data_IF_149220596873
#
_entry.id   IF_149220596873
#
_cell.length_a   1.000
_cell.length_b   1.000
_cell.length_c   1.000
_cell.angle_alpha   90.00
_cell.angle_beta   90.00
_cell.angle_gamma   90.00
#
_symmetry.space_group_name_H-M   'P 1'
#
loop_
_entity.id
_entity.type
_entity.pdbx_description
1 polymer ?
#
# COMPACT_ATOMS: atom_id res chain seq x y z
N UNK A 1 -20.31 -18.35 9.76
CA UNK A 1 -21.14 -17.31 9.36
C UNK A 1 -21.75 -17.36 7.64
N UNK A 2 -22.53 -17.81 7.25
CA UNK A 2 -23.08 -17.94 6.03
C UNK A 2 -24.51 -17.10 6.22
N UNK A 3 -24.58 -16.48 5.22
CA UNK A 3 -26.10 -15.81 4.55
C UNK A 3 -26.40 -15.03 3.68
N UNK A 4 -28.07 -15.21 3.07
CA UNK A 4 -28.04 -14.67 1.85
C UNK A 4 -27.41 -13.91 1.15
N UNK A 5 -26.65 -12.99 1.97
CA UNK A 5 -25.82 -11.58 1.43
C UNK A 5 -24.66 -11.91 2.31
N UNK A 6 -23.89 -12.67 2.82
CA UNK A 6 -23.17 -12.83 3.14
C UNK A 6 -21.96 -13.32 2.81
N UNK A 7 -21.00 -12.47 2.05
CA UNK A 7 -19.68 -12.88 1.70
C UNK A 7 -18.52 -13.02 2.67
N UNK A 8 -18.19 -14.42 2.85
CA UNK A 8 -17.03 -14.52 3.91
C UNK A 8 -15.81 -14.35 3.43
N UNK A 9 -14.77 -13.84 4.35
CA UNK A 9 -13.79 -13.01 3.87
C UNK A 9 -12.78 -14.21 4.08
N UNK A 10 -11.76 -14.25 3.21
CA UNK A 10 -10.48 -14.78 4.15
C UNK A 10 -9.25 -14.03 3.58
N UNK A 11 -8.27 -13.95 4.57
CA UNK A 11 -7.30 -12.98 4.96
C UNK A 11 -5.89 -13.82 4.36
N UNK A 12 -5.05 -13.12 3.92
CA UNK A 12 -3.48 -13.53 3.59
C UNK A 12 -2.91 -13.24 4.60
N UNK A 13 -1.88 -13.98 5.15
CA UNK A 13 -1.15 -13.62 6.63
C UNK A 13 -0.12 -14.81 6.52
N UNK A 14 1.18 -14.29 7.34
CA UNK A 14 2.42 -14.33 7.47
C UNK A 14 2.35 -15.78 7.65
N UNK A 15 2.85 -17.28 7.34
CA UNK A 15 2.66 -18.66 7.82
C UNK A 15 3.83 -18.44 9.30
N UNK A 16 4.63 -17.78 9.21
CA UNK A 16 5.45 -17.88 10.60
C UNK A 16 4.63 -17.18 11.54
N UNK A 17 3.51 -16.74 11.94
CA UNK A 17 2.28 -16.46 12.94
C UNK A 17 1.85 -18.26 13.27
N UNK A 18 2.16 -19.05 12.74
CA UNK A 18 1.45 -20.84 13.12
C UNK A 18 2.69 -21.19 13.94
N UNK A 19 3.78 -20.59 13.98
CA UNK A 19 4.16 -21.39 15.38
C UNK A 19 3.86 -21.26 16.14
N UNK A 20 3.05 -19.97 16.92
CA UNK A 20 2.42 -19.83 17.79
C UNK A 20 0.70 -20.96 17.65
N UNK A 21 0.70 -21.45 18.60
CA UNK A 21 -0.81 -22.78 18.77
C UNK A 21 -1.68 -21.55 18.76
N UNK A 22 -1.87 -20.61 19.57
CA UNK A 22 -2.97 -19.75 19.26
C UNK A 22 -3.41 -19.41 17.98
N UNK A 23 -2.55 -18.80 17.28
CA UNK A 23 -2.53 -18.23 16.16
C UNK A 23 -2.59 -18.77 15.55
N UNK A 24 -1.87 -20.35 15.20
CA UNK A 24 -1.97 -21.32 13.91
C UNK A 24 -3.53 -22.07 14.45
N UNK A 25 -3.95 -22.70 15.55
CA UNK A 25 -5.45 -22.71 15.44
C UNK A 25 -6.66 -21.79 14.69
N UNK A 26 -6.49 -20.73 15.11
CA UNK A 26 -7.07 -19.05 14.80
C UNK A 26 -7.09 -19.24 12.98
N UNK A 27 -6.00 -19.29 12.67
CA UNK A 27 -5.81 -19.21 11.11
C UNK A 27 -6.36 -20.26 10.50
N UNK A 28 -6.17 -21.43 11.08
CA UNK A 28 -6.28 -22.67 10.33
C UNK A 28 -8.35 -22.65 10.03
N UNK A 29 -8.27 -22.57 11.60
CA UNK A 29 -10.09 -22.63 11.85
C UNK A 29 -10.87 -21.17 10.71
N UNK A 30 -10.23 -20.29 10.74
CA UNK A 30 -10.81 -19.33 9.82
C UNK A 30 -10.43 -19.59 8.34
N UNK A 31 -9.61 -20.77 7.56
CA UNK A 31 -9.59 -21.19 6.42
C UNK A 31 -8.97 -20.25 5.80
N UNK A 32 -8.28 -18.90 6.90
CA UNK A 32 -7.10 -18.22 6.16
C UNK A 32 -6.00 -18.61 5.28
N UNK A 33 -5.46 -17.32 3.88
CA UNK A 33 -4.69 -18.17 3.09
C UNK A 33 -3.03 -17.88 3.80
N UNK A 34 -2.36 -18.92 4.06
CA UNK A 34 -0.53 -18.46 4.17
C UNK A 34 -0.02 -18.02 3.81
N UNK A 35 1.04 -17.05 3.79
CA UNK A 35 1.82 -16.58 2.72
C UNK A 35 3.58 -17.27 3.70
N UNK A 36 4.15 -17.66 2.96
CA UNK A 36 5.49 -18.21 3.91
C UNK A 36 6.98 -17.38 2.88
N UNK A 37 7.14 -16.06 4.29
CA UNK A 37 8.33 -15.21 3.73
C UNK A 37 9.43 -15.33 4.32
N UNK A 38 10.50 -14.44 5.27
CA UNK A 38 11.55 -14.82 5.61
C UNK A 38 10.70 -13.79 6.80
N UNK A 39 11.60 -14.63 8.09
CA UNK A 39 12.06 -13.14 8.98
C UNK A 39 12.56 -11.90 9.11
N UNK A 40 12.21 -11.06 8.59
CA UNK A 40 13.19 -10.05 8.11
C UNK A 40 13.05 -8.91 9.09
N UNK A 41 12.12 -9.73 10.46
CA UNK A 41 11.63 -8.01 11.11
C UNK A 41 10.90 -7.02 10.71
N UNK A 42 10.20 -6.18 11.76
CA UNK A 42 9.14 -5.21 11.23
C UNK A 42 9.60 -4.14 10.33
N UNK A 43 9.24 -3.63 9.51
CA UNK A 43 9.72 -2.73 8.58
C UNK A 43 10.62 -2.36 7.77
N UNK A 44 11.36 -3.79 7.42
CA UNK A 44 12.39 -4.40 6.32
C UNK A 44 11.44 -4.52 5.31
N UNK A 45 12.17 -5.25 4.02
CA UNK A 45 11.45 -5.47 2.86
C UNK A 45 11.67 -6.98 3.08
N UNK A 46 10.46 -7.32 2.70
CA UNK A 46 9.98 -8.88 2.62
C UNK A 46 10.77 -9.69 1.44
N UNK A 47 11.09 -10.83 2.03
CA UNK A 47 12.03 -11.63 1.22
C UNK A 47 11.31 -13.41 1.13
N UNK A 48 10.73 -13.40 -0.19
CA UNK A 48 9.39 -14.48 -0.32
C UNK A 48 10.29 -15.32 -0.83
N UNK A 49 9.50 -16.66 -0.20
CA UNK A 49 9.73 -17.97 -1.12
C UNK A 49 8.68 -18.09 -2.56
N UNK A 50 8.82 -18.29 -3.84
CA UNK A 50 8.54 -18.19 -4.87
C UNK A 50 7.53 -19.45 -4.83
N UNK A 51 7.68 -20.71 -4.40
CA UNK A 51 6.98 -21.57 -4.53
C UNK A 51 5.75 -21.17 -3.70
N UNK A 52 5.99 -20.80 -2.34
CA UNK A 52 4.70 -20.18 -1.42
C UNK A 52 4.41 -19.36 -2.23
N UNK A 53 4.54 -18.43 -2.76
CA UNK A 53 3.78 -16.64 -3.80
C UNK A 53 2.81 -17.88 -4.21
N UNK A 54 3.31 -18.57 -5.01
CA UNK A 54 2.34 -19.71 -6.37
C UNK A 54 1.20 -20.03 -5.67
N UNK A 55 1.50 -20.81 -4.63
CA UNK A 55 0.20 -21.70 -3.58
C UNK A 55 -0.40 -20.39 -3.06
N UNK A 56 -0.23 -19.43 -2.66
CA UNK A 56 -0.98 -18.44 -2.36
C UNK A 56 -2.33 -17.89 -3.67
N UNK A 57 -1.12 -17.04 -4.58
CA UNK A 57 -2.07 -17.23 -6.06
C UNK A 57 -3.15 -17.76 -6.36
N UNK A 58 -2.72 -19.55 -6.26
CA UNK A 58 -3.87 -20.40 -6.78
C UNK A 58 -5.11 -20.42 -5.16
N UNK A 59 -4.56 -20.18 -4.25
CA UNK A 59 -5.78 -20.72 -3.34
C UNK A 59 -6.07 -19.42 -3.05
N UNK A 60 -6.17 -18.19 -3.33
CA UNK A 60 -6.41 -16.49 -3.15
C UNK A 60 -7.75 -16.77 -4.72
N UNK A 61 -7.13 -17.45 -5.65
CA UNK A 61 -8.11 -17.81 -7.23
C UNK A 61 -9.38 -18.85 -6.61
N UNK A 62 -8.74 -19.61 -5.89
CA UNK A 62 -10.27 -20.65 -5.13
C UNK A 62 -11.30 -19.77 -4.34
N UNK A 63 -10.44 -19.57 -3.84
CA UNK A 63 -11.13 -18.28 -2.44
C UNK A 63 -12.00 -17.87 -3.40
N UNK A 64 -12.04 -16.51 -4.42
CA UNK A 64 -12.38 -16.19 -5.11
C UNK A 64 -13.81 -16.74 -5.75
N UNK A 65 -13.23 -17.94 -6.45
CA UNK A 65 -14.56 -18.93 -7.49
C UNK A 65 -15.43 -19.42 -6.85
N UNK A 66 -15.14 -19.66 -4.98
CA UNK A 66 -15.74 -20.10 -4.20
C UNK A 66 -16.74 -18.73 -3.49
N UNK A 67 -16.59 -17.78 -3.97
CA UNK A 67 -17.37 -16.45 -3.74
C UNK A 67 -16.67 -15.90 -2.48
N UNK A 68 -15.78 -16.46 -2.00
CA UNK A 68 -15.29 -15.74 -0.89
C UNK A 68 -14.54 -14.35 -1.47
N UNK A 69 -14.76 -12.79 -0.27
CA UNK A 69 -13.75 -12.00 -0.42
C UNK A 69 -12.74 -11.90 0.01
N UNK A 70 -11.51 -11.31 -0.07
CA UNK A 70 -10.04 -11.30 -0.02
C UNK A 70 -9.55 -10.23 0.93
N UNK A 71 -8.83 -10.28 1.67
CA UNK A 71 -8.73 -9.34 2.96
C UNK A 71 -7.18 -9.21 2.78
N UNK A 72 -6.41 -8.29 2.39
CA UNK A 72 -4.58 -8.23 1.80
C UNK A 72 -4.46 -7.29 2.82
N UNK A 73 -3.80 -7.32 3.72
CA UNK A 73 -2.80 -6.00 3.60
C UNK A 73 -1.01 -5.39 2.67
N UNK A 74 -1.35 -4.74 2.24
CA UNK A 74 -0.58 -4.12 1.09
C UNK A 74 0.82 -4.05 1.24
N UNK A 75 1.11 -3.34 2.73
CA UNK A 75 2.17 -3.09 3.20
C UNK A 75 3.14 -4.39 3.38
N UNK A 76 2.14 -5.74 3.50
CA UNK A 76 2.51 -6.87 3.75
C UNK A 76 3.19 -7.07 5.08
N UNK A 77 3.31 -6.42 6.20
CA UNK A 77 3.83 -6.32 7.12
C UNK A 77 3.08 -5.52 8.38
N UNK A 78 3.29 -5.69 9.46
CA UNK A 78 3.00 -4.72 10.76
C UNK A 78 4.08 -3.38 10.38
N UNK A 79 2.82 -1.95 10.43
CA UNK A 79 3.50 -0.51 10.27
C UNK A 79 4.02 -0.11 11.51
N UNK A 80 5.35 0.18 12.34
CA UNK A 80 5.45 0.45 13.46
C UNK A 80 5.31 1.66 13.81
N UNK A 81 5.30 2.73 12.83
CA UNK A 81 5.80 4.22 13.14
C UNK A 81 4.46 4.62 11.75
N UNK A 82 3.07 4.07 12.04
CA UNK A 82 1.65 4.83 10.95
C UNK A 82 1.71 5.70 11.06
N UNK A 83 2.12 6.80 12.43
CA UNK A 83 2.02 8.36 12.30
C UNK A 83 2.62 8.83 11.06
N UNK A 84 3.33 8.72 10.51
CA UNK A 84 4.33 8.69 9.42
C UNK A 84 3.67 8.72 7.99
N UNK A 85 2.52 7.88 8.27
CA UNK A 85 1.85 7.31 7.26
C UNK A 85 1.72 6.09 6.51
N UNK A 86 1.77 4.99 5.54
CA UNK A 86 1.50 3.73 5.22
C UNK A 86 3.47 3.57 4.66
N UNK A 87 3.96 2.43 5.12
CA UNK A 87 5.07 1.60 4.79
C UNK A 87 4.44 1.51 3.13
N UNK A 88 6.10 1.58 2.08
CA UNK A 88 5.45 1.17 0.80
C UNK A 88 4.69 -0.03 0.59
N UNK A 89 3.75 0.22 -0.29
CA UNK A 89 2.61 -0.84 -1.07
C UNK A 89 3.06 -1.92 -1.94
N UNK A 90 3.47 -3.06 -1.57
CA UNK A 90 4.06 -3.78 -2.34
C UNK A 90 3.46 -4.05 -3.57
N UNK A 91 3.97 -4.00 -5.01
CA UNK A 91 3.50 -4.66 -6.23
C UNK A 91 2.50 -5.98 -6.40
N UNK A 92 2.64 -6.89 -5.39
CA UNK A 92 2.09 -8.54 -5.54
C UNK A 92 0.36 -7.80 -4.99
N UNK A 93 0.52 -7.05 -4.06
CA UNK A 93 -1.11 -6.81 -3.84
C UNK A 93 -2.10 -5.85 -4.82
N UNK A 94 -1.62 -5.20 -5.53
CA UNK A 94 -2.22 -4.79 -7.06
C UNK A 94 -2.07 -5.95 -7.70
N UNK A 95 -0.79 -6.70 -8.23
CA UNK A 95 -1.28 -8.06 -8.99
C UNK A 95 -2.44 -9.04 -8.43
N UNK A 96 -2.67 -9.25 -7.17
CA UNK A 96 -3.97 -9.32 -6.40
C UNK A 96 -5.44 -8.73 -6.76
N UNK A 97 -5.01 -7.42 -6.87
CA UNK A 97 -6.21 -6.88 -7.13
C UNK A 97 -6.87 -6.77 -8.65
N UNK A 98 -5.74 -6.86 -9.11
CA UNK A 98 -6.19 -7.02 -10.67
C UNK A 98 -6.89 -7.92 -10.86
N UNK A 99 -6.25 -9.54 -10.69
CA UNK A 99 -6.63 -10.88 -11.08
C UNK A 99 -7.82 -10.74 -10.41
N UNK A 100 -8.44 -10.47 -9.51
CA UNK A 100 -9.54 -10.32 -9.17
C UNK A 100 -10.85 -9.96 -9.60
N UNK A 101 -10.51 -9.30 -10.61
CA UNK A 101 -11.38 -8.52 -11.35
C UNK A 101 -12.73 -7.88 -10.79
N UNK A 102 -12.40 -7.85 -9.47
CA UNK A 102 -13.71 -7.19 -8.69
C UNK A 102 -13.51 -5.80 -8.27
N UNK A 103 -14.24 -4.98 -7.64
CA UNK A 103 -13.95 -3.52 -6.83
C UNK A 103 -13.60 -3.79 -5.23
N UNK A 104 -12.61 -3.42 -5.11
CA UNK A 104 -11.53 -3.24 -4.07
C UNK A 104 -11.86 -2.20 -3.14
N UNK A 105 -12.64 -2.92 -1.58
CA UNK A 105 -12.96 -1.95 -0.76
C UNK A 105 -11.62 -1.58 0.38
N UNK A 106 -11.45 -0.46 0.43
CA UNK A 106 -10.37 0.10 1.77
C UNK A 106 -11.38 0.05 2.79
N UNK A 107 -9.96 -0.62 4.28
CA UNK A 107 -10.31 -0.44 5.19
C UNK A 107 -9.13 0.05 5.75
N UNK A 108 -9.13 1.24 6.73
CA UNK A 108 -8.31 1.84 7.43
C UNK A 108 -8.43 1.69 9.04
N UNK A 109 -7.07 1.69 9.28
CA UNK A 109 -7.11 1.24 11.37
C UNK A 109 -6.28 1.77 11.63
N UNK A 110 -6.60 2.35 12.74
CA UNK A 110 -5.76 3.72 13.49
C UNK A 110 -5.61 3.32 15.12
N UNK A 111 -4.15 3.39 15.80
CA UNK A 111 -4.62 3.35 16.83
C UNK A 111 -3.88 1.79 17.52
N UNK A 112 -4.10 0.67 16.58
CA UNK A 112 -3.63 -0.53 16.85
C UNK A 112 -1.94 -1.09 17.11
N UNK A 113 -1.66 0.07 16.87
CA UNK A 113 0.23 0.07 17.24
C UNK A 113 0.25 0.72 18.98
N UNK A 114 -0.63 1.18 19.21
CA UNK A 114 0.01 1.41 20.69
C UNK A 114 -1.41 0.55 21.52
N UNK A 115 -1.72 -0.23 20.88
CA UNK A 115 -2.37 -1.13 22.05
C UNK A 115 -1.24 -2.90 22.15
N UNK A 116 -0.67 -3.08 20.53
CA UNK A 116 0.05 -3.85 20.42
C UNK A 116 1.34 -3.25 19.39
N UNK A 117 2.20 -3.03 20.25
CA UNK A 117 3.39 -2.78 18.93
C UNK A 117 3.63 -3.98 18.93
N UNK A 118 4.45 -3.86 17.14
CA UNK A 118 5.22 -4.23 16.91
C UNK A 118 6.42 -4.60 16.49
N UNK A 119 7.19 -3.28 17.29
CA UNK A 119 8.27 -3.30 18.08
C UNK A 119 8.51 -4.12 19.33
N UNK A 120 9.93 -4.98 19.52
CA UNK A 120 9.61 -6.01 21.16
C UNK A 120 10.54 -5.15 22.10
N UNK A 121 10.97 -3.68 21.67
CA UNK A 121 12.11 -2.71 22.51
C UNK A 121 10.25 -2.17 23.09
N UNK A 122 9.66 -1.54 22.44
CA UNK A 122 8.34 -1.18 23.11
C UNK A 122 8.09 -1.83 23.91
N UNK A 123 7.59 -3.44 23.74
CA UNK A 123 7.11 -4.49 24.27
C UNK A 123 5.60 -5.00 23.93
N UNK A 124 5.10 -5.72 25.03
CA UNK A 124 3.57 -5.87 24.91
C UNK A 124 2.58 -4.70 25.57
N UNK A 125 2.81 -3.55 26.02
CA UNK A 125 2.68 -2.61 27.01
C UNK A 125 1.39 -1.71 25.93
N UNK A 126 0.47 -1.78 26.42
CA UNK A 126 -1.02 -1.10 26.12
C UNK A 126 -0.80 -0.35 26.40
N UNK A 127 -0.50 1.37 25.81
CA UNK A 127 -0.39 2.85 25.56
C UNK A 127 -1.38 3.33 25.61
N UNK A 128 -2.66 2.90 24.36
CA UNK A 128 -3.67 3.57 24.36
C UNK A 128 -4.58 2.30 24.78
N UNK A 129 -6.04 2.53 24.69
CA UNK A 129 -7.27 2.33 24.52
C UNK A 129 -8.34 2.23 23.59
N UNK A 130 -7.80 3.54 22.61
CA UNK A 130 -8.71 3.85 21.95
C UNK A 130 -7.73 3.44 20.52
N UNK A 131 -9.00 2.51 19.38
CA UNK A 131 -8.67 2.39 18.05
C UNK A 131 -9.68 3.06 16.88
N UNK A 132 -9.78 3.10 15.86
CA UNK A 132 -11.00 3.35 15.22
C UNK A 132 -10.37 2.75 14.05
N UNK A 133 -11.91 2.29 13.40
CA UNK A 133 -12.10 1.27 12.12
C UNK A 133 -12.55 2.06 10.87
N UNK A 134 -12.13 2.44 9.33
CA UNK A 134 -12.80 2.99 8.81
C UNK A 134 -13.04 2.07 7.60
N UNK A 135 -14.59 1.85 7.42
CA UNK A 135 -14.81 1.31 6.15
C UNK A 135 -15.30 2.16 4.66
N UNK A 136 -14.26 2.41 4.02
CA UNK A 136 -15.16 3.47 3.05
C UNK A 136 -16.07 2.93 2.19
N UNK A 137 -16.93 3.62 1.62
CA UNK A 137 -18.07 3.74 0.93
C UNK A 137 -17.55 2.66 -0.68
N UNK A 138 -18.40 1.92 -1.09
CA UNK A 138 -18.06 1.65 -2.57
C UNK A 138 -16.72 0.87 -3.03
N UNK A 139 -16.40 -0.10 -3.88
CA UNK A 139 -15.26 -0.60 -4.12
C UNK A 139 -14.80 0.23 -5.47
N UNK A 140 -13.61 0.18 -5.57
CA UNK A 140 -13.12 0.54 -7.26
C UNK A 140 -11.82 -0.39 -7.73
N UNK A 141 -12.33 -0.34 -9.23
CA UNK A 141 -10.87 -1.22 -9.66
C UNK A 141 -10.12 -0.01 -10.61
N UNK A 142 -9.35 -0.91 -9.91
CA UNK A 142 -8.01 -0.08 -10.31
C UNK A 142 -7.27 -0.10 -11.53
N UNK A 143 -6.71 0.80 -12.15
CA UNK A 143 -6.10 0.53 -13.50
C UNK A 143 -4.86 0.45 -13.69
N UNK A 144 -4.44 0.94 -12.32
CA UNK A 144 -2.42 0.69 -12.73
C UNK A 144 -2.26 0.73 -11.05
N UNK A 145 -0.70 0.18 -11.17
CA UNK A 145 -0.53 0.23 -9.59
C UNK A 145 0.02 1.55 -9.29
N UNK A 146 0.12 2.48 -10.30
CA UNK A 146 0.77 3.82 -9.13
C UNK A 146 -1.17 4.62 -9.00
N UNK A 147 -1.99 4.53 -9.34
CA UNK A 147 -3.01 4.78 -8.65
C UNK A 147 -3.49 4.07 -7.26
N UNK A 148 -3.51 3.10 -7.56
CA UNK A 148 -3.48 2.08 -6.80
C UNK A 148 -2.82 2.31 -5.31
N UNK A 149 -1.67 2.75 -5.58
CA UNK A 149 -0.65 3.15 -4.61
C UNK A 149 -0.94 4.24 -4.10
N UNK A 150 -1.14 5.42 -4.81
CA UNK A 150 -1.23 6.64 -4.79
C UNK A 150 -2.57 6.86 -3.44
N UNK A 151 -3.78 6.51 -3.93
CA UNK A 151 -5.11 6.31 -3.82
C UNK A 151 -5.08 5.28 -2.27
N UNK A 152 -4.44 4.74 -2.13
CA UNK A 152 -4.44 3.78 -0.71
C UNK A 152 -3.50 4.79 0.03
N UNK A 153 -2.29 5.02 -0.35
CA UNK A 153 -1.27 6.10 1.11
C UNK A 153 -2.16 7.38 0.99
N UNK A 154 -3.04 8.01 -0.01
CA UNK A 154 -3.58 9.14 0.45
C UNK A 154 -4.87 8.86 1.54
N UNK A 155 -5.55 7.83 1.35
CA UNK A 155 -6.54 7.76 1.85
C UNK A 155 -6.99 6.96 3.25
N UNK A 156 -6.11 5.65 3.16
CA UNK A 156 -5.54 4.35 4.16
C UNK A 156 -4.57 4.77 5.03
N UNK A 157 -3.58 5.97 4.13
CA UNK A 157 -2.47 6.13 5.22
C UNK A 157 -2.65 7.26 5.64
N UNK A 158 -3.51 8.72 5.36
CA UNK A 158 -3.85 9.61 6.22
C UNK A 158 -4.39 9.24 7.35
N UNK A 159 -6.01 8.59 7.27
CA UNK A 159 -6.52 7.61 8.04
C UNK A 159 -5.62 6.97 9.67
N UNK A 160 -5.11 6.35 8.96
CA UNK A 160 -3.63 5.30 9.93
C UNK A 160 -2.83 6.40 10.55
N UNK A 161 -2.56 7.49 9.94
CA UNK A 161 -1.57 8.54 10.66
C UNK A 161 -2.33 8.98 11.41
N UNK A 162 -3.74 9.69 10.93
CA UNK A 162 -4.05 10.98 11.97
C UNK A 162 -5.82 10.61 13.08
N UNK A 163 -6.25 8.59 12.80
CA UNK A 163 -7.45 8.52 13.21
C UNK A 163 -8.37 9.39 12.31
N UNK A 164 -8.76 10.55 11.58
CA UNK A 164 -9.47 10.66 11.04
C UNK A 164 -9.29 11.10 8.82
N UNK A 165 -11.11 11.39 8.67
CA UNK A 165 -10.89 11.22 7.58
C UNK A 165 -10.26 12.64 6.51
N UNK A 166 -9.52 12.44 5.94
CA UNK A 166 -9.38 13.85 5.40
C UNK A 166 -10.73 14.84 4.79
N UNK A 167 -10.61 16.24 3.89
CA UNK A 167 -11.08 16.89 4.30
C UNK A 167 -12.58 15.92 3.32
N UNK A 168 -13.93 16.03 3.42
CA UNK A 168 -14.79 15.17 2.61
C UNK A 168 -14.82 15.16 1.22
N UNK A 169 -14.21 16.72 0.53
CA UNK A 169 -14.44 16.67 -0.92
C UNK A 169 -13.55 16.27 -1.48
N UNK A 170 -11.95 16.15 -0.75
CA UNK A 170 -10.78 16.03 -0.96
C UNK A 170 -10.96 13.76 -0.93
N UNK A 171 -11.33 13.39 -0.21
CA UNK A 171 -12.05 12.55 0.18
C UNK A 171 -12.89 11.64 -1.09
N UNK A 172 -13.79 12.43 -1.16
CA UNK A 172 -14.92 11.73 -2.63
C UNK A 172 -13.86 11.83 -3.82
N UNK A 173 -13.18 12.80 -4.29
CA UNK A 173 -12.73 12.76 -5.12
C UNK A 173 -11.67 11.07 -5.50
N UNK A 174 -10.80 11.05 -4.31
CA UNK A 174 -9.81 10.09 -4.16
C UNK A 174 -10.74 8.51 -4.04
N UNK A 175 -12.17 8.40 -3.58
CA UNK A 175 -12.63 7.84 -3.68
C UNK A 175 -13.48 7.31 -5.24
N UNK A 176 -13.67 8.02 -5.66
CA UNK A 176 -14.41 8.14 -6.94
C UNK A 176 -13.34 8.34 -8.26
N UNK A 177 -12.31 8.60 -7.73
CA UNK A 177 -10.85 8.56 -8.56
C UNK A 177 -10.57 9.77 -9.39
N UNK A 178 -11.66 10.79 -9.53
CA UNK A 178 -10.80 11.81 -10.38
C UNK A 178 -9.94 12.69 -9.62
N UNK A 179 -9.66 12.53 -8.37
CA UNK A 179 -8.35 12.82 -7.72
C UNK A 179 -6.79 12.42 -8.80
N UNK A 180 -6.84 11.14 -8.80
CA UNK A 180 -6.00 10.43 -9.89
C UNK A 180 -5.49 10.81 -11.17
N UNK A 181 -6.74 11.55 -11.55
CA UNK A 181 -6.87 12.25 -12.89
C UNK A 181 -6.15 13.96 -12.99
N UNK A 182 -6.76 14.65 -11.94
CA UNK A 182 -5.83 15.57 -11.49
C UNK A 182 -4.07 15.74 -11.17
N UNK A 183 -3.81 14.31 -10.20
CA UNK A 183 -2.03 13.72 -10.07
C UNK A 183 -1.44 13.76 -11.37
N UNK A 184 -2.28 12.87 -12.26
CA UNK A 184 -1.69 12.83 -13.76
C UNK A 184 -1.37 13.72 -14.45
N UNK A 185 -2.28 15.09 -14.40
CA UNK A 185 -2.12 16.17 -15.15
C UNK A 185 -1.06 17.12 -14.10
N UNK A 186 -0.97 17.18 -13.05
CA UNK A 186 -0.41 17.79 -11.98
C UNK A 186 1.59 17.45 -12.67
N UNK A 187 1.49 15.83 -12.79
CA UNK A 187 2.54 15.40 -13.01
C UNK A 187 3.84 15.63 -14.40
N UNK A 188 2.54 15.62 -15.36
CA UNK A 188 2.56 15.92 -16.76
C UNK A 188 3.30 17.03 -16.69
N UNK A 189 2.75 18.72 -15.79
CA UNK A 189 3.02 19.77 -16.25
C UNK A 189 4.43 19.61 -15.61
N UNK A 190 4.75 19.31 -14.09
CA UNK A 190 6.20 19.01 -12.96
C UNK A 190 7.29 18.80 -14.62
N UNK A 191 6.90 17.71 -14.99
CA UNK A 191 7.82 17.03 -15.84
C UNK A 191 8.41 17.33 -17.18
N UNK A 192 7.52 18.79 -17.26
CA UNK A 192 7.56 19.54 -19.14
C UNK A 192 8.42 20.90 -18.05
N UNK A 193 8.36 21.16 -16.75
CA UNK A 193 9.32 21.91 -16.17
C UNK A 193 10.08 21.39 -16.04
N UNK A 194 10.62 20.65 -15.23
CA UNK A 194 11.86 20.05 -15.24
C UNK A 194 12.59 19.90 -16.63
N UNK A 195 12.21 19.33 -17.39
CA UNK A 195 12.51 19.24 -18.49
C UNK A 195 13.16 20.50 -19.77
N UNK A 196 12.58 21.47 -19.26
CA UNK A 196 12.42 23.16 -19.87
C UNK A 196 13.48 23.91 -18.80
N UNK A 197 13.77 23.16 -17.40
CA UNK A 197 14.98 24.04 -16.67
C UNK A 197 16.47 22.98 -16.92
N UNK A 198 16.24 22.02 -17.34
CA UNK A 198 17.38 20.77 -17.99
C UNK A 198 17.69 21.45 -18.99
N UNK A 199 17.07 21.48 -20.18
CA UNK A 199 17.33 22.25 -21.66
C UNK A 199 17.81 23.58 -21.07
N UNK A 200 17.45 24.67 -20.69
CA UNK A 200 18.19 25.90 -20.09
C UNK A 200 19.40 25.92 -19.60
N UNK A 201 19.84 24.58 -18.37
CA UNK A 201 21.66 24.84 -18.25
C UNK A 201 22.00 23.99 -18.93
N UNK A 202 21.62 22.92 -20.24
CA UNK A 202 22.76 22.62 -21.27
C UNK A 202 23.18 24.00 -22.40
N UNK A 203 21.92 24.80 -22.51
CA UNK A 203 21.95 25.82 -23.32
C UNK A 203 23.13 26.99 -22.64
N UNK A 204 23.11 27.50 -21.58
CA UNK A 204 23.99 28.01 -21.02
C UNK A 204 25.61 27.11 -20.60
N UNK A 205 25.65 26.13 -20.15
CA UNK A 205 26.86 25.36 -20.22
C UNK A 205 27.70 25.43 -21.84
N UNK A 206 26.73 25.36 -22.33
CA UNK A 206 27.16 25.04 -24.27
C UNK A 206 27.70 26.53 -24.61
N UNK A 207 26.67 27.86 -24.20
CA UNK A 207 27.44 29.04 -24.25
C UNK A 207 28.56 29.04 -23.52
N UNK A 208 28.60 29.30 -21.70
CA UNK A 208 30.11 29.44 -21.46
C UNK A 208 31.07 28.75 -21.71
N UNK A 209 30.92 27.63 -22.45
CA UNK A 209 31.98 26.97 -23.34
C UNK A 209 32.62 27.81 -24.82
N UNK A 210 32.18 28.04 -25.30
CA UNK A 210 31.76 28.78 -26.59
C UNK A 210 32.53 30.43 -26.54
N UNK A 211 32.37 31.07 -25.40
CA UNK A 211 32.61 32.03 -24.73
C UNK A 211 33.98 31.95 -24.06
N UNK A 212 34.36 31.25 -23.31
CA UNK A 212 35.75 30.82 -23.19
C UNK A 212 37.19 30.26 -23.75
N UNK A 213 36.63 29.49 -24.81
CA UNK A 213 37.08 29.06 -26.17
C UNK A 213 37.60 30.50 -27.02
N UNK A 214 36.51 31.17 -27.10
CA UNK A 214 36.62 32.97 -28.24
C UNK A 214 37.67 33.24 -26.96
N UNK A 215 37.86 33.58 -25.59
CA UNK A 215 38.20 34.37 -25.15
C UNK A 215 40.23 34.37 -25.23
N UNK A 216 40.25 32.54 -25.47
CA UNK A 216 41.70 32.26 -25.12
C UNK A 216 42.37 31.99 -26.45
N UNK A 217 41.75 32.51 -27.65
CA UNK A 217 41.69 32.98 -28.99
C UNK A 217 42.51 34.58 -29.28
N UNK A 218 42.26 35.32 -28.52
CA UNK A 218 42.42 36.53 -28.46
C UNK A 218 43.39 37.32 -27.87
N UNK A 219 44.33 36.43 -26.68
CA UNK A 219 45.93 36.19 -26.40
C UNK A 219 46.96 35.58 -26.91
#
# INVERSE_FOLDING_TARGET
MRGKNRRPIKILYWKGLESNPVTSLMCRMCGFIPVDMADNGNGNANEYNPKSFKQMLKSTKAAIEEGFDIGILPEGQPNPTPENGMQPIFSGAFTLAKMSHRPIKMIALYGLHRMWHPDENIGMDCTARNMAVRVYPNGRIFKDADEFRATLNAVVGHFGANGKDMPKEELQMWLDGSMWKTEQVRRAASNITSAKSAHYEDDRKGNATDISARIQSIK
#
